data_IF_603149956586
#
_entry.id   IF_603149956586
#
_cell.length_a   1.000
_cell.length_b   1.000
_cell.length_c   1.000
_cell.angle_alpha   90.00
_cell.angle_beta   90.00
_cell.angle_gamma   90.00
#
_symmetry.space_group_name_H-M   'P 1'
#
loop_
_entity.id
_entity.type
_entity.pdbx_description
1 polymer ?
#
# COMPACT_ATOMS: atom_id res chain seq x y z
N UNK A 1 16.86 -0.35 14.51
CA UNK A 1 17.10 0.81 13.72
C UNK A 1 15.94 1.29 13.61
N UNK A 2 16.71 3.08 13.85
CA UNK A 2 15.23 3.81 13.63
C UNK A 2 14.05 4.03 12.35
N UNK A 3 12.91 4.18 12.56
CA UNK A 3 12.25 4.08 11.37
C UNK A 3 12.57 5.33 10.29
N UNK A 4 12.31 4.63 8.75
CA UNK A 4 12.72 5.65 8.35
C UNK A 4 11.60 6.31 7.49
N UNK A 5 11.98 8.11 7.17
CA UNK A 5 10.71 8.67 6.91
C UNK A 5 10.78 8.85 5.60
N UNK A 6 9.55 8.89 4.78
CA UNK A 6 9.55 9.12 3.14
C UNK A 6 8.86 10.14 3.05
N UNK A 7 8.66 11.10 2.24
CA UNK A 7 8.14 12.05 1.97
C UNK A 7 6.82 11.49 0.80
N UNK A 8 5.92 12.08 1.43
CA UNK A 8 4.30 11.46 0.29
C UNK A 8 4.38 12.12 -0.86
N UNK A 9 4.82 13.64 -1.27
CA UNK A 9 4.42 14.11 -2.68
C UNK A 9 5.06 13.52 -4.08
N UNK A 10 5.98 12.70 -3.85
CA UNK A 10 6.50 11.97 -5.34
C UNK A 10 5.51 10.86 -5.30
N UNK A 11 4.77 10.39 -4.52
CA UNK A 11 4.28 9.06 -4.43
C UNK A 11 2.67 9.15 -4.78
N UNK A 12 1.98 10.53 -4.55
CA UNK A 12 0.70 10.97 -4.83
C UNK A 12 0.25 10.99 -6.12
N UNK A 13 0.90 10.63 -7.16
CA UNK A 13 0.60 10.61 -8.65
C UNK A 13 0.27 8.94 -8.64
N UNK A 14 1.00 8.25 -8.31
CA UNK A 14 0.77 6.84 -8.78
C UNK A 14 -0.12 6.36 -7.30
N UNK A 15 -0.29 6.64 -6.07
CA UNK A 15 -1.48 6.42 -4.96
C UNK A 15 -2.73 6.93 -5.28
N UNK A 16 -2.89 8.04 -5.88
CA UNK A 16 -3.92 8.61 -6.76
C UNK A 16 -4.37 7.81 -7.93
N UNK A 17 -3.41 7.31 -8.56
CA UNK A 17 -4.16 6.21 -9.97
C UNK A 17 -3.91 4.65 -9.51
N UNK A 18 -3.78 4.16 -7.97
CA UNK A 18 -4.50 3.40 -7.78
C UNK A 18 -5.53 3.13 -7.03
N UNK A 19 -6.32 4.36 -6.28
CA UNK A 19 -7.05 5.01 -5.52
C UNK A 19 -8.49 4.95 -6.28
N UNK A 20 -7.91 5.94 -7.16
CA UNK A 20 -9.16 6.28 -8.30
C UNK A 20 -9.90 4.79 -8.67
N UNK A 21 -9.08 4.10 -9.60
CA UNK A 21 -10.04 2.85 -10.15
C UNK A 21 -11.09 1.83 -8.71
N UNK A 22 -9.90 1.69 -7.59
CA UNK A 22 -10.01 0.64 -6.76
C UNK A 22 -11.13 1.32 -5.84
N UNK A 23 -11.26 2.64 -5.05
CA UNK A 23 -11.92 3.35 -4.72
C UNK A 23 -11.40 3.25 -3.33
N UNK A 24 -10.12 3.30 -3.01
CA UNK A 24 -9.63 3.51 -1.55
C UNK A 24 -9.22 4.87 -1.19
N UNK A 25 -9.06 4.81 -0.18
CA UNK A 25 -8.41 6.26 0.45
C UNK A 25 -7.13 6.69 -0.30
N UNK A 26 -6.95 7.59 -0.67
CA UNK A 26 -5.31 8.10 -1.26
C UNK A 26 -4.58 7.78 -0.21
N UNK A 27 -4.79 8.12 0.72
CA UNK A 27 -3.78 7.37 1.96
C UNK A 27 -3.09 6.70 2.15
N UNK A 28 -3.89 5.45 1.87
CA UNK A 28 -4.00 3.73 2.01
C UNK A 28 -3.37 3.35 0.87
N UNK A 29 -3.20 3.93 -0.41
CA UNK A 29 -2.52 4.08 -1.19
C UNK A 29 -1.04 4.56 -1.52
N UNK A 30 -1.12 5.46 -0.25
CA UNK A 30 0.32 5.59 -0.20
C UNK A 30 1.74 4.69 0.00
N UNK A 31 1.13 3.83 0.97
CA UNK A 31 1.57 2.92 1.52
C UNK A 31 2.16 1.69 0.51
N UNK A 32 0.93 1.38 -0.27
CA UNK A 32 0.82 0.66 -1.66
C UNK A 32 1.95 0.78 -2.63
N UNK A 33 2.24 2.35 -3.36
CA UNK A 33 2.92 3.07 -3.70
C UNK A 33 4.20 3.08 -3.44
N UNK A 34 4.70 3.28 -1.94
CA UNK A 34 5.79 3.56 -1.09
C UNK A 34 6.59 1.43 -1.62
N UNK A 35 5.57 1.11 -1.23
CA UNK A 35 5.87 -0.62 -1.09
C UNK A 35 6.26 -1.05 -2.45
N UNK A 36 5.61 -0.72 -2.94
CA UNK A 36 6.29 -0.90 -5.23
C UNK A 36 7.40 -0.28 -5.61
N UNK A 37 7.30 1.03 -4.80
CA UNK A 37 8.98 1.64 -5.26
C UNK A 37 9.74 1.07 -4.54
N UNK A 38 9.74 0.24 -3.20
CA UNK A 38 10.77 -0.10 -2.30
C UNK A 38 10.90 -1.04 -2.99
N UNK A 39 10.13 -1.74 -3.55
CA UNK A 39 10.42 -3.61 -3.71
C UNK A 39 10.24 -4.46 -2.49
N UNK A 40 9.08 -3.74 -1.59
CA UNK A 40 8.67 -4.57 -0.05
C UNK A 40 7.70 -5.14 -0.57
N UNK A 41 7.12 -6.22 0.75
CA UNK A 41 5.68 -6.12 0.98
C UNK A 41 5.15 -5.38 1.87
N UNK A 42 3.73 -4.53 1.73
CA UNK A 42 2.71 -4.15 2.45
C UNK A 42 2.49 -4.79 3.38
N UNK A 43 2.55 -4.96 4.98
CA UNK A 43 1.70 -5.40 6.00
C UNK A 43 0.67 -4.58 6.66
N UNK A 44 -0.39 -5.18 6.40
CA UNK A 44 -1.57 -4.60 6.50
C UNK A 44 -3.01 -5.15 7.45
N UNK A 45 -2.94 -4.48 8.64
CA UNK A 45 -4.47 -5.23 9.69
C UNK A 45 -5.74 -5.00 8.90
N UNK A 46 -5.98 -4.01 7.33
CA UNK A 46 -6.65 -3.75 7.04
C UNK A 46 -7.20 -4.84 5.87
N UNK A 47 -8.38 -5.75 6.60
CA UNK A 47 -8.62 -6.71 5.53
C UNK A 47 -9.49 -5.95 4.31
N UNK A 48 -10.19 -4.92 3.99
CA UNK A 48 -10.78 -4.62 2.82
C UNK A 48 -9.72 -4.08 2.23
N UNK A 49 -8.80 -3.42 2.56
CA UNK A 49 -7.57 -3.45 1.71
C UNK A 49 -7.07 -3.84 1.13
N UNK A 50 -6.65 -5.25 1.71
CA UNK A 50 -6.19 -6.42 1.28
C UNK A 50 -6.80 -7.10 0.18
N UNK A 51 -8.65 -7.78 0.73
CA UNK A 51 -9.55 -8.11 -0.34
C UNK A 51 -9.50 -7.43 -1.98
N UNK A 52 -9.32 -5.84 -1.87
CA UNK A 52 -9.26 -4.77 -2.53
C UNK A 52 -7.72 -5.15 -3.69
N UNK A 53 -6.88 -5.00 -3.23
CA UNK A 53 -5.84 -4.51 -3.90
C UNK A 53 -4.70 -5.58 -3.93
N UNK A 54 -4.87 -6.70 -3.20
CA UNK A 54 -4.10 -7.79 -3.27
C UNK A 54 -4.43 -8.80 -5.08
N UNK A 55 -5.40 -8.69 -5.41
CA UNK A 55 -5.39 -9.35 -6.91
C UNK A 55 -4.77 -8.76 -7.96
N UNK A 56 -4.67 -7.08 -7.73
CA UNK A 56 -3.32 -6.06 -8.25
C UNK A 56 -2.54 -6.59 -7.99
N UNK A 57 -1.61 -6.23 -6.88
CA UNK A 57 -0.53 -6.06 -5.85
C UNK A 57 -0.25 -7.36 -4.86
N UNK A 58 0.12 -7.96 -5.35
CA UNK A 58 0.43 -9.39 -4.84
C UNK A 58 1.06 -9.23 -3.25
N UNK A 59 2.15 -7.96 -3.18
CA UNK A 59 3.04 -7.66 -2.04
C UNK A 59 2.53 -7.27 -0.73
N UNK A 60 0.78 -6.83 -1.30
CA UNK A 60 -0.63 -6.34 -0.45
C UNK A 60 -0.42 -7.77 0.56
N UNK A 61 -0.63 -7.85 1.71
CA UNK A 61 -0.31 -9.22 2.53
C UNK A 61 -1.23 -8.43 4.08
N UNK A 62 -2.16 -9.68 4.28
CA UNK A 62 -2.53 -9.27 5.87
C UNK A 62 -1.99 -9.76 7.09
N UNK A 63 -1.72 -8.89 7.99
CA UNK A 63 -0.85 -8.79 9.00
C UNK A 63 -1.61 -10.08 9.95
N UNK A 64 -2.51 -10.87 9.71
CA UNK A 64 -3.30 -12.23 10.59
C UNK A 64 -2.40 -13.37 9.69
N UNK A 65 -2.11 -12.83 8.15
CA UNK A 65 -1.35 -13.97 7.54
C UNK A 65 0.03 -14.12 8.35
N UNK A 66 0.57 -13.54 8.88
CA UNK A 66 2.34 -14.13 9.52
C UNK A 66 1.51 -14.98 10.81
N UNK A 67 2.89 -15.64 11.12
CA UNK A 67 2.72 -16.96 12.40
C UNK A 67 2.53 -16.14 13.40
#
# INVERSE_FOLDING_TARGET
>A
MPPQFYPYLPLLKSALDIASPARIGVYDCLYVALAEREGCDLLTADDRLVRTLQPTFAFVTSLAALP
#
